data_IF_043251179184
#
_entry.id   IF_043251179184
#
_cell.length_a   1.000
_cell.length_b   1.000
_cell.length_c   1.000
_cell.angle_alpha   90.00
_cell.angle_beta   90.00
_cell.angle_gamma   90.00
#
_symmetry.space_group_name_H-M   'P 1'
#
loop_
_entity.id
_entity.type
_entity.pdbx_description
1 polymer ?
#
# COMPACT_ATOMS: atom_id res chain seq x y z
N UNK A 1 3.67 -0.65 19.53
CA UNK A 1 3.97 0.58 18.52
C UNK A 1 4.79 1.02 18.99
N UNK A 2 6.18 1.17 18.77
CA UNK A 2 7.07 2.18 19.71
C UNK A 2 7.18 3.36 19.49
N UNK A 3 5.73 4.20 19.28
CA UNK A 3 5.02 5.47 18.99
C UNK A 3 3.96 5.42 20.05
N UNK A 4 3.84 4.76 21.17
CA UNK A 4 2.50 4.69 22.15
C UNK A 4 1.10 4.04 21.12
N UNK A 5 0.34 3.90 22.48
CA UNK A 5 -1.04 3.68 21.77
C UNK A 5 -1.47 4.06 20.99
N UNK A 6 -1.84 3.40 19.41
CA UNK A 6 -2.47 4.06 18.67
C UNK A 6 -4.50 3.50 18.54
N UNK A 7 -5.01 4.41 18.23
CA UNK A 7 -6.62 4.40 17.57
C UNK A 7 -6.29 4.07 16.38
N UNK A 8 -7.52 2.32 16.54
CA UNK A 8 -7.28 1.43 15.69
C UNK A 8 -8.57 1.40 14.69
N UNK A 9 -9.75 2.13 15.46
CA UNK A 9 -10.94 2.91 14.95
C UNK A 9 -10.98 3.55 13.48
N UNK A 10 -11.74 2.68 12.42
CA UNK A 10 -11.62 3.60 11.08
C UNK A 10 -12.79 4.70 11.27
N UNK A 11 -13.35 6.11 11.22
CA UNK A 11 -14.00 6.53 10.79
C UNK A 11 -14.60 7.29 9.38
N UNK A 12 -15.34 6.47 8.95
CA UNK A 12 -16.22 6.73 7.63
C UNK A 12 -17.17 7.64 8.12
N UNK A 13 -17.14 8.15 6.29
CA UNK A 13 -18.47 9.24 5.91
C UNK A 13 -19.93 8.05 5.90
N UNK A 14 -21.13 9.17 5.62
CA UNK A 14 -22.12 8.13 6.04
C UNK A 14 -22.02 7.82 4.65
N UNK A 15 -21.49 7.86 3.31
CA UNK A 15 -22.17 7.55 2.14
C UNK A 15 -21.13 6.27 1.70
N UNK A 16 -19.46 6.19 2.88
CA UNK A 16 -18.96 5.62 2.67
C UNK A 16 -19.29 3.75 3.17
N UNK A 17 -19.71 4.12 4.38
CA UNK A 17 -20.33 3.75 5.73
C UNK A 17 -21.40 2.98 4.97
N UNK A 18 -22.41 3.37 4.19
CA UNK A 18 -23.60 2.49 3.38
C UNK A 18 -22.86 1.63 2.61
N UNK A 19 -22.46 2.19 1.85
CA UNK A 19 -21.78 0.97 0.72
C UNK A 19 -20.46 -0.19 1.52
N UNK A 20 -20.32 0.12 2.74
CA UNK A 20 -19.44 -0.75 3.62
C UNK A 20 -20.85 -2.03 3.95
N UNK A 21 -21.18 -1.32 4.66
CA UNK A 21 -22.70 -2.23 5.33
C UNK A 21 -22.94 -3.32 4.24
N UNK A 22 -23.65 -2.42 3.34
CA UNK A 22 -23.96 -3.40 1.72
C UNK A 22 -23.20 -4.31 1.44
N UNK A 23 -22.02 -4.21 1.45
CA UNK A 23 -21.09 -5.03 1.13
C UNK A 23 -20.49 -6.09 1.91
N UNK A 24 -20.86 -5.58 3.34
CA UNK A 24 -20.73 -6.77 4.51
C UNK A 24 -21.98 -7.74 4.19
N UNK A 25 -23.38 -6.94 4.26
CA UNK A 25 -23.93 -8.31 3.96
C UNK A 25 -24.25 -8.80 2.74
N UNK A 26 -23.35 -8.43 1.66
CA UNK A 26 -23.40 -9.26 0.63
C UNK A 26 -22.17 -10.41 0.67
N UNK A 27 -21.33 -10.54 1.45
CA UNK A 27 -20.21 -11.09 1.56
C UNK A 27 -20.69 -12.34 2.52
N UNK A 28 -21.50 -12.04 3.17
CA UNK A 28 -21.82 -12.84 4.77
C UNK A 28 -21.01 -12.44 5.55
N UNK A 29 -19.76 -11.53 5.77
CA UNK A 29 -19.10 -11.26 6.64
C UNK A 29 -19.77 -10.97 7.93
N UNK A 30 -19.27 -11.68 8.85
CA UNK A 30 -19.95 -10.94 10.50
C UNK A 30 -18.72 -9.97 11.27
N UNK A 31 -17.52 -10.03 10.84
CA UNK A 31 -16.79 -9.05 11.12
C UNK A 31 -16.32 -7.96 9.71
N UNK A 32 -16.82 -6.40 10.29
CA UNK A 32 -16.00 -5.38 9.45
C UNK A 32 -14.28 -5.35 8.96
N UNK A 33 -13.87 -6.34 9.64
CA UNK A 33 -12.32 -6.60 9.65
C UNK A 33 -12.04 -7.64 8.35
N UNK A 34 -13.24 -8.40 8.20
CA UNK A 34 -13.09 -9.26 7.42
C UNK A 34 -13.20 -8.63 5.68
N UNK A 35 -14.18 -7.76 5.65
CA UNK A 35 -14.49 -6.75 4.67
C UNK A 35 -13.76 -6.11 3.88
N UNK A 36 -12.74 -6.11 4.79
CA UNK A 36 -11.82 -4.39 4.61
C UNK A 36 -10.64 -5.04 3.97
N UNK A 37 -10.13 -6.34 4.93
CA UNK A 37 -8.94 -7.75 4.49
C UNK A 37 -9.16 -7.96 2.76
N UNK A 38 -10.68 -8.21 2.64
CA UNK A 38 -10.70 -8.35 1.29
C UNK A 38 -11.18 -7.34 0.19
N UNK A 39 -11.39 -6.40 0.67
CA UNK A 39 -11.34 -5.23 -0.24
C UNK A 39 -9.82 -4.91 -0.22
N UNK A 40 -9.25 -5.13 0.17
CA UNK A 40 -7.61 -4.54 0.53
C UNK A 40 -6.79 -5.90 -0.52
N UNK A 41 -7.54 -7.18 -0.36
CA UNK A 41 -7.07 -7.71 -1.44
C UNK A 41 -7.42 -8.06 -2.58
N UNK A 42 -8.58 -7.78 -3.58
CA UNK A 42 -9.21 -7.49 -4.25
C UNK A 42 -8.38 -6.37 -4.92
N UNK A 43 -8.38 -4.96 -4.36
CA UNK A 43 -7.83 -3.98 -5.17
C UNK A 43 -6.35 -3.88 -5.13
N UNK A 44 -5.41 -4.76 -4.57
CA UNK A 44 -3.93 -4.99 -4.51
C UNK A 44 -3.81 -4.49 -5.64
N UNK A 45 -4.41 -5.63 -6.48
CA UNK A 45 -3.33 -5.92 -8.40
C UNK A 45 -4.00 -4.39 -8.77
N UNK A 46 -5.06 -3.96 -8.21
CA UNK A 46 -5.05 -2.13 -9.43
C UNK A 46 -4.81 -1.24 -8.62
N UNK A 47 -4.30 -1.95 -7.17
CA UNK A 47 -3.14 -0.64 -6.58
C UNK A 47 -1.93 -0.65 -7.39
N UNK A 48 -1.19 -1.36 -7.65
CA UNK A 48 0.31 -2.18 -7.59
C UNK A 48 0.46 -1.32 -9.81
N UNK A 49 -0.89 -1.55 -9.74
CA UNK A 49 -1.24 -1.20 -11.59
C UNK A 49 -1.08 0.31 -11.43
N UNK A 50 -1.88 0.95 -10.56
CA UNK A 50 -2.14 2.39 -10.44
C UNK A 50 -0.38 2.88 -10.37
N UNK A 51 -0.24 2.25 -9.18
CA UNK A 51 1.76 2.40 -8.61
C UNK A 51 2.69 2.57 -10.15
N UNK A 52 2.42 1.56 -10.55
CA UNK A 52 3.32 1.19 -11.90
C UNK A 52 3.16 2.59 -12.89
N UNK A 53 2.01 2.80 -12.99
CA UNK A 53 1.35 3.90 -13.73
C UNK A 53 1.99 5.53 -13.60
N UNK A 54 1.37 5.41 -12.52
CA UNK A 54 2.04 6.47 -11.58
C UNK A 54 3.57 6.80 -11.67
N UNK A 55 4.42 5.83 -11.53
CA UNK A 55 6.15 5.93 -11.40
C UNK A 55 5.97 6.12 -13.03
N UNK A 56 5.64 5.28 -14.29
CA UNK A 56 6.46 5.63 -15.48
C UNK A 56 6.25 6.57 -16.19
N UNK A 57 5.41 7.53 -15.68
CA UNK A 57 4.53 8.83 -15.88
C UNK A 57 5.71 9.96 -15.51
N UNK A 58 6.40 9.96 -14.65
CA UNK A 58 7.73 10.51 -14.15
C UNK A 58 8.81 10.11 -15.04
N UNK A 59 9.24 9.14 -16.08
CA UNK A 59 9.97 9.40 -16.52
C UNK A 59 9.68 9.08 -17.95
N UNK A 60 9.73 10.25 -18.53
CA UNK A 60 9.12 10.50 -20.15
C UNK A 60 9.10 9.41 -20.81
N UNK A 61 8.23 7.81 -21.35
CA UNK A 61 8.79 7.15 -22.32
C UNK A 61 7.41 6.50 -22.59
N UNK A 62 6.67 6.32 -23.20
CA UNK A 62 5.53 5.25 -24.05
C UNK A 62 5.71 4.00 -23.50
N UNK A 63 4.52 3.24 -23.21
CA UNK A 63 5.08 1.90 -23.12
C UNK A 63 3.53 1.03 -23.07
N UNK A 64 3.40 0.77 -24.62
CA UNK A 64 2.47 -0.60 -24.24
C UNK A 64 2.75 -1.57 -23.22
N UNK A 65 1.34 -2.11 -22.72
CA UNK A 65 1.16 -2.86 -21.45
C UNK A 65 0.91 -4.54 -21.54
N UNK A 66 2.07 -5.48 -20.87
CA UNK A 66 2.32 -6.40 -21.25
C UNK A 66 2.64 -7.00 -19.48
N UNK A 67 1.73 -7.18 -18.76
CA UNK A 67 1.72 -7.62 -17.72
C UNK A 67 1.89 -9.23 -17.32
N UNK A 68 3.05 -9.19 -17.02
CA UNK A 68 3.30 -11.00 -16.80
C UNK A 68 4.41 -10.74 -15.69
N UNK A 69 4.10 -12.02 -14.36
CA UNK A 69 4.26 -12.32 -13.42
C UNK A 69 5.18 -11.11 -12.43
N UNK A 70 4.76 -11.13 -11.14
CA UNK A 70 5.46 -11.04 -9.90
C UNK A 70 5.55 -11.94 -9.35
N UNK A 71 7.29 -11.44 -9.65
CA UNK A 71 8.15 -11.92 -8.36
C UNK A 71 9.56 -11.12 -7.93
N UNK A 72 9.23 -10.08 -7.30
CA UNK A 72 10.12 -9.07 -7.44
C UNK A 72 10.35 -8.11 -6.74
N UNK A 73 9.76 -7.76 -5.96
CA UNK A 73 9.97 -6.15 -4.76
C UNK A 73 11.06 -6.47 -4.20
N UNK A 74 12.31 -5.95 -4.72
CA UNK A 74 13.14 -5.05 -3.64
C UNK A 74 12.57 -4.21 -2.85
N UNK A 75 12.18 -4.26 -1.42
CA UNK A 75 12.01 -3.50 -0.55
C UNK A 75 13.71 -3.36 -0.54
N UNK A 76 14.35 -2.48 -1.30
CA UNK A 76 15.40 -1.44 -0.89
C UNK A 76 15.61 -0.81 0.24
N UNK A 77 15.24 -0.93 1.31
CA UNK A 77 16.25 -0.19 2.35
C UNK A 77 17.49 0.01 2.36
N UNK A 78 17.97 0.86 1.01
CA UNK A 78 19.44 1.54 0.71
C UNK A 78 19.79 1.96 2.00
N UNK A 79 20.58 1.15 2.91
CA UNK A 79 21.60 1.34 3.62
C UNK A 79 23.43 1.90 2.49
N UNK A 80 23.03 3.32 2.49
CA UNK A 80 24.63 3.10 1.81
C UNK A 80 24.53 4.53 1.87
N UNK A 81 25.88 4.79 2.99
CA UNK A 81 27.26 5.93 2.72
C UNK A 81 26.61 7.15 3.81
N UNK A 82 27.32 7.16 4.95
CA UNK A 82 28.07 7.56 5.19
C UNK A 82 29.70 7.34 5.99
N UNK A 83 30.24 7.04 4.95
CA UNK A 83 31.53 6.70 5.62
C UNK A 83 32.35 7.69 5.79
N UNK A 84 32.79 8.86 6.75
CA UNK A 84 33.28 9.91 6.58
C UNK A 84 33.88 9.57 8.10
N UNK A 85 35.06 8.90 8.15
CA UNK A 85 36.07 8.77 9.30
C UNK A 85 35.87 9.93 9.98
N UNK A 86 36.02 10.38 10.99
CA UNK A 86 36.84 11.55 11.77
C UNK A 86 37.30 10.66 13.06
N UNK A 87 38.50 9.99 12.75
CA UNK A 87 39.71 10.22 13.26
C UNK A 87 40.53 11.00 13.08
N UNK A 88 41.17 11.97 13.94
CA UNK A 88 41.99 12.45 13.80
C UNK A 88 41.29 13.62 13.16
N UNK A 89 41.18 14.76 14.98
CA UNK A 89 42.01 16.37 14.68
C UNK A 89 41.70 16.89 16.47
N UNK A 90 42.49 16.63 17.33
CA UNK A 90 43.14 17.35 18.76
C UNK A 90 42.32 16.66 19.59
#
# INVERSE_FOLDING_TARGET
>A
TAHGPRDRRVRLSMEIARKFFDLQDLLGFDKASKTLDWLLTNSKAAIIELVQMKISCTTGSQCDMVCENYNGLPVGNEKIRDAFDISSRE
#
